data_IF_662982703320
#
_entry.id   IF_662982703320
#
_cell.length_a   1.000
_cell.length_b   1.000
_cell.length_c   1.000
_cell.angle_alpha   90.00
_cell.angle_beta   90.00
_cell.angle_gamma   90.00
#
_symmetry.space_group_name_H-M   'P 1'
#
loop_
_entity.id
_entity.type
_entity.pdbx_description
1 polymer ?
#
# COMPACT_ATOMS: atom_id res chain seq x y z
N UNK A 1 -41.68 -52.51 -6.91
CA UNK A 1 -40.81 -53.27 -7.96
C UNK A 1 -39.47 -52.97 -7.75
N UNK A 2 -38.86 -53.30 -6.75
CA UNK A 2 -37.77 -54.98 -7.22
C UNK A 2 -36.87 -54.19 -7.48
N UNK A 3 -35.62 -54.29 -7.05
CA UNK A 3 -34.55 -55.34 -6.55
C UNK A 3 -33.23 -55.45 -7.47
N UNK A 4 -32.41 -55.20 -6.79
CA UNK A 4 -31.30 -56.42 -6.57
C UNK A 4 -29.95 -56.15 -7.00
N UNK A 5 -29.00 -55.85 -6.24
CA UNK A 5 -28.63 -56.91 -5.18
C UNK A 5 -27.08 -56.18 -4.33
N UNK A 6 -27.09 -56.46 -3.23
CA UNK A 6 -25.79 -57.12 -2.78
C UNK A 6 -24.66 -58.04 -3.65
N UNK A 7 -23.48 -57.81 -3.13
CA UNK A 7 -22.32 -58.73 -2.94
C UNK A 7 -20.95 -58.58 -2.79
N UNK A 8 -20.22 -58.65 -2.04
CA UNK A 8 -18.94 -58.60 -2.35
C UNK A 8 -18.04 -58.01 -1.10
N UNK A 9 -18.00 -58.23 -0.02
CA UNK A 9 -16.79 -58.04 1.08
C UNK A 9 -15.80 -59.70 0.74
N UNK A 10 -14.50 -59.70 0.46
CA UNK A 10 -13.30 -60.65 0.88
C UNK A 10 -12.25 -59.80 1.23
N UNK A 11 -11.91 -59.85 2.58
CA UNK A 11 -10.92 -59.77 3.05
C UNK A 11 -9.96 -60.13 2.63
N UNK A 12 -8.66 -59.65 2.51
CA UNK A 12 -7.26 -59.84 2.86
C UNK A 12 -6.25 -59.02 3.41
N UNK A 13 -6.28 -60.08 4.97
CA UNK A 13 -5.14 -59.47 5.78
C UNK A 13 -3.75 -59.60 4.94
N UNK A 14 -2.81 -58.93 5.04
CA UNK A 14 -1.66 -59.41 5.14
C UNK A 14 -0.01 -58.29 5.55
N UNK A 15 0.50 -58.21 6.61
CA UNK A 15 1.70 -57.90 6.22
C UNK A 15 2.06 -56.26 6.78
N UNK A 16 1.82 -56.40 7.97
CA UNK A 16 3.49 -55.19 8.25
C UNK A 16 4.72 -55.21 7.79
N UNK A 17 5.01 -54.31 6.99
CA UNK A 17 6.38 -53.74 7.13
C UNK A 17 6.88 -52.46 7.12
N UNK A 18 7.34 -52.21 8.43
CA UNK A 18 7.55 -50.57 8.62
C UNK A 18 9.21 -50.17 6.90
N UNK A 19 8.47 -49.43 6.49
CA UNK A 19 9.48 -48.83 5.81
C UNK A 19 9.25 -47.23 6.10
N UNK A 20 9.94 -46.62 7.27
CA UNK A 20 10.07 -45.34 7.53
C UNK A 20 11.03 -44.99 6.43
N UNK A 21 10.35 -44.54 5.34
CA UNK A 21 11.06 -43.36 4.02
C UNK A 21 11.31 -41.93 5.53
N UNK A 22 12.23 -41.86 5.31
CA UNK A 22 12.76 -40.46 5.77
C UNK A 22 12.63 -39.41 4.40
N UNK A 23 11.63 -38.65 4.79
CA UNK A 23 11.84 -37.52 4.03
C UNK A 23 12.92 -36.52 4.43
N UNK A 24 13.88 -36.71 3.99
CA UNK A 24 14.86 -35.60 3.96
C UNK A 24 14.04 -34.67 3.17
N UNK A 25 13.60 -33.63 4.18
CA UNK A 25 13.61 -31.77 3.99
C UNK A 25 15.37 -31.72 3.30
N UNK A 26 15.57 -31.43 2.30
CA UNK A 26 16.42 -31.29 1.29
C UNK A 26 16.10 -29.02 1.86
N UNK A 27 16.46 -28.91 2.47
CA UNK A 27 16.52 -27.15 2.71
C UNK A 27 17.63 -27.11 0.94
N UNK A 28 17.26 -27.01 0.19
CA UNK A 28 17.86 -26.25 -0.48
C UNK A 28 17.64 -24.99 -0.05
N UNK A 29 18.68 -24.35 0.40
CA UNK A 29 18.98 -23.00 0.65
C UNK A 29 19.17 -22.34 -0.80
N UNK A 30 18.47 -22.09 -1.24
CA UNK A 30 18.29 -20.69 -2.33
C UNK A 30 19.16 -20.10 -1.43
N UNK A 31 20.79 -19.55 -1.07
CA UNK A 31 20.97 -18.68 -1.35
C UNK A 31 20.69 -17.38 -2.18
N UNK A 32 19.48 -17.17 -2.19
CA UNK A 32 19.17 -15.76 -2.93
C UNK A 32 20.24 -15.09 -2.01
N UNK A 33 20.90 -14.42 -2.84
CA UNK A 33 21.96 -13.13 -2.37
C UNK A 33 20.98 -12.00 -2.43
N UNK A 34 20.85 -11.96 -1.04
CA UNK A 34 19.90 -10.54 -0.99
C UNK A 34 20.66 -9.63 -1.42
N UNK A 35 20.03 -8.98 -2.47
CA UNK A 35 20.70 -7.58 -3.43
C UNK A 35 20.42 -6.67 -2.47
N UNK A 36 21.69 -5.84 -2.14
CA UNK A 36 21.43 -4.60 -1.58
C UNK A 36 20.14 -3.51 -2.23
N UNK A 37 18.83 -3.52 -1.36
CA UNK A 37 18.41 -2.37 -1.84
C UNK A 37 18.35 -0.73 -0.90
N UNK A 38 18.39 0.34 -1.94
CA UNK A 38 18.20 1.45 -1.75
C UNK A 38 17.19 2.30 -1.43
N UNK A 39 16.55 1.76 -0.71
CA UNK A 39 14.65 2.24 -1.09
C UNK A 39 15.08 4.18 -0.25
N UNK A 40 13.84 4.51 -1.97
CA UNK A 40 13.35 5.83 -1.45
C UNK A 40 11.77 6.17 -1.17
N UNK A 41 11.47 6.35 0.12
CA UNK A 41 9.90 6.99 0.22
C UNK A 41 9.71 8.34 -0.28
N UNK A 42 8.70 8.40 -1.40
CA UNK A 42 8.51 9.59 -2.08
C UNK A 42 6.89 9.95 -2.00
N UNK A 43 6.54 11.19 -1.86
CA UNK A 43 5.01 11.78 -1.89
C UNK A 43 4.69 12.56 -0.52
N UNK A 44 3.98 12.29 0.17
CA UNK A 44 4.05 13.23 1.25
C UNK A 44 3.65 12.35 2.65
N UNK A 45 2.73 13.55 4.25
CA UNK A 45 3.06 13.51 5.03
C UNK A 45 2.29 11.64 5.48
N UNK A 46 2.21 10.64 4.41
CA UNK A 46 2.26 9.37 4.99
C UNK A 46 3.54 8.89 5.43
N UNK A 47 4.62 9.37 4.53
CA UNK A 47 6.01 8.68 4.64
C UNK A 47 6.65 9.78 5.72
N UNK A 48 6.41 11.37 5.67
CA UNK A 48 6.67 12.41 6.60
C UNK A 48 6.02 12.90 7.75
N UNK A 49 5.62 11.85 8.67
CA UNK A 49 5.03 11.94 10.13
C UNK A 49 5.14 12.09 10.87
N UNK A 50 6.62 12.43 11.29
CA UNK A 50 6.92 12.50 12.18
C UNK A 50 6.84 13.70 13.14
N UNK A 51 6.19 14.96 12.78
CA UNK A 51 4.96 15.86 13.34
C UNK A 51 4.11 15.54 14.47
N UNK A 52 3.33 14.92 13.62
CA UNK A 52 2.44 13.69 14.31
C UNK A 52 2.79 13.05 15.13
N UNK A 53 3.36 12.39 15.48
CA UNK A 53 3.42 10.84 16.45
C UNK A 53 4.98 11.25 17.69
N UNK A 54 4.49 12.59 17.82
CA UNK A 54 5.85 13.46 18.84
C UNK A 54 6.41 11.78 19.94
N UNK A 55 7.51 11.73 19.96
CA UNK A 55 8.14 11.04 20.70
C UNK A 55 8.53 9.41 20.24
N UNK A 56 7.40 8.98 18.55
CA UNK A 56 7.63 7.94 18.64
C UNK A 56 8.04 7.90 17.20
N UNK A 57 8.21 6.54 16.31
CA UNK A 57 9.61 6.28 15.15
C UNK A 57 8.23 6.91 13.95
N UNK A 58 9.17 7.43 13.16
CA UNK A 58 7.67 7.92 11.94
C UNK A 58 8.30 6.62 10.92
N UNK A 59 7.56 6.90 9.74
CA UNK A 59 7.38 5.80 9.04
C UNK A 59 8.92 5.44 8.69
N UNK A 60 9.48 6.59 7.89
CA UNK A 60 11.23 6.34 7.68
C UNK A 60 12.03 5.79 8.60
N UNK A 61 11.63 6.11 9.82
CA UNK A 61 12.09 5.68 10.74
C UNK A 61 12.16 4.09 11.39
N UNK A 62 11.51 3.71 11.88
CA UNK A 62 11.12 2.26 10.90
C UNK A 62 10.99 1.52 9.95
N UNK A 63 10.62 1.91 9.25
CA UNK A 63 12.07 1.02 8.08
C UNK A 63 12.98 1.04 8.23
N UNK A 64 14.02 1.87 8.52
CA UNK A 64 15.34 2.04 9.09
C UNK A 64 15.48 0.68 9.83
N UNK A 65 14.50 0.52 10.91
CA UNK A 65 14.90 -0.03 12.14
C UNK A 65 14.29 -1.80 12.11
N UNK A 66 13.55 -1.74 10.94
CA UNK A 66 12.57 -2.80 10.08
C UNK A 66 13.60 -3.55 9.52
N UNK A 67 14.10 -2.91 8.15
CA UNK A 67 15.14 -3.32 7.17
C UNK A 67 15.99 -4.43 7.72
N UNK A 68 16.71 -5.37 6.38
CA UNK A 68 17.46 -6.14 6.41
C UNK A 68 19.09 -4.86 6.74
N UNK A 69 19.97 -5.98 6.59
CA UNK A 69 21.28 -4.87 7.60
C UNK A 69 21.73 -4.50 6.45
N UNK A 70 21.83 -5.09 4.99
CA UNK A 70 22.15 -4.61 3.49
C UNK A 70 21.76 -3.84 2.87
N UNK A 71 20.10 -3.50 3.44
CA UNK A 71 19.48 -2.37 3.02
C UNK A 71 19.34 -0.55 3.49
N UNK A 72 19.35 0.27 2.76
CA UNK A 72 18.93 1.34 3.37
C UNK A 72 17.96 1.86 3.06
N UNK A 73 17.33 2.95 3.58
CA UNK A 73 16.06 4.01 3.41
C UNK A 73 16.11 5.24 3.79
N UNK A 74 16.05 6.33 2.79
CA UNK A 74 15.81 7.63 3.08
C UNK A 74 14.58 8.48 2.42
N UNK A 75 13.75 9.22 2.91
CA UNK A 75 13.08 10.11 2.40
C UNK A 75 13.05 11.46 1.73
N UNK A 76 12.39 11.51 0.14
CA UNK A 76 12.64 12.61 0.21
C UNK A 76 10.99 13.35 -0.03
N UNK A 77 9.92 12.61 0.64
CA UNK A 77 8.73 12.84 1.01
C UNK A 77 8.76 14.11 1.66
N UNK A 78 7.58 15.05 1.50
CA UNK A 78 7.28 16.43 2.18
C UNK A 78 5.77 16.11 2.84
N UNK A 79 5.81 16.48 3.87
CA UNK A 79 4.19 16.84 4.59
C UNK A 79 3.62 18.09 3.70
N UNK A 80 2.44 17.38 3.75
CA UNK A 80 1.36 18.92 2.30
C UNK A 80 1.81 18.39 1.18
N UNK A 81 2.81 17.89 0.38
CA UNK A 81 2.78 17.74 -0.86
C UNK A 81 1.65 17.38 -1.76
N UNK A 82 1.80 17.92 -3.06
CA UNK A 82 0.73 17.19 -3.67
C UNK A 82 1.34 16.59 -4.90
N UNK A 83 0.48 16.12 -6.09
CA UNK A 83 1.07 15.47 -7.14
C UNK A 83 2.51 16.28 -7.72
N UNK A 84 1.85 17.61 -7.93
CA UNK A 84 2.73 18.39 -8.45
C UNK A 84 3.83 18.83 -7.81
N UNK A 85 3.95 18.78 -6.87
CA UNK A 85 5.77 18.76 -6.00
C UNK A 85 6.75 17.22 -6.70
N UNK A 86 5.88 16.05 -6.78
CA UNK A 86 7.21 15.23 -7.64
C UNK A 86 8.21 15.49 -8.24
N UNK A 87 7.96 16.11 -9.11
CA UNK A 87 9.20 16.76 -10.01
C UNK A 87 10.45 17.17 -9.13
N UNK A 88 9.78 17.78 -7.96
CA UNK A 88 11.00 18.35 -6.82
C UNK A 88 11.46 17.40 -6.10
N UNK A 89 10.73 16.71 -5.75
CA UNK A 89 11.39 15.60 -4.65
C UNK A 89 12.23 14.15 -5.35
N UNK A 90 12.07 14.07 -6.86
CA UNK A 90 12.70 13.40 -7.87
C UNK A 90 14.05 14.41 -8.49
N UNK A 91 14.41 15.20 -8.13
CA UNK A 91 15.07 15.88 -8.19
C UNK A 91 16.41 15.38 -6.85
N UNK A 92 15.72 14.98 -6.08
CA UNK A 92 16.45 14.93 -4.64
C UNK A 92 16.39 13.33 -4.55
N UNK A 93 16.03 12.37 -5.02
CA UNK A 93 16.77 11.00 -5.12
C UNK A 93 17.67 10.78 -5.64
N UNK A 94 18.55 9.85 -4.00
CA UNK A 94 19.91 10.02 -4.44
C UNK A 94 19.88 8.77 -5.49
N UNK A 95 21.48 8.95 -6.38
CA UNK A 95 21.82 8.52 -7.41
C UNK A 95 22.14 6.51 -7.36
N UNK A 96 22.06 6.40 -6.03
CA UNK A 96 22.14 4.71 -5.98
C UNK A 96 21.03 4.20 -5.51
N UNK A 97 20.37 5.04 -5.65
CA UNK A 97 18.34 4.66 -5.39
C UNK A 97 18.19 3.22 -6.27
N UNK A 98 17.58 1.84 -5.42
CA UNK A 98 17.04 0.82 -6.58
C UNK A 98 15.92 0.65 -6.60
N UNK A 99 14.80 1.38 -5.44
CA UNK A 99 13.74 1.10 -5.41
C UNK A 99 12.52 2.40 -4.66
N UNK A 100 11.88 2.50 -5.54
CA UNK A 100 11.20 4.09 -4.98
C UNK A 100 9.81 3.68 -4.58
N UNK A 101 9.59 4.29 -3.87
CA UNK A 101 8.05 3.82 -3.05
C UNK A 101 6.94 4.73 -3.04
N UNK A 102 6.18 5.23 -3.57
CA UNK A 102 5.07 6.04 -3.76
C UNK A 102 3.78 6.17 -2.62
N UNK A 103 3.85 7.06 -1.76
CA UNK A 103 2.16 7.26 -1.35
C UNK A 103 2.01 8.85 -1.95
N UNK A 104 1.30 9.19 -2.35
CA UNK A 104 0.50 10.47 -2.70
C UNK A 104 -0.82 10.98 -3.32
N UNK A 105 -1.66 11.60 -3.52
CA UNK A 105 -2.59 12.08 -3.82
C UNK A 105 -3.88 12.54 -2.58
N UNK A 106 -3.27 12.06 -1.12
CA UNK A 106 -4.05 12.35 -0.35
C UNK A 106 -4.76 13.93 -0.09
N UNK A 107 -3.61 14.55 -0.43
CA UNK A 107 -3.61 16.46 -0.29
C UNK A 107 -4.40 16.89 -1.50
N UNK A 108 -4.21 16.06 -2.85
CA UNK A 108 -5.04 16.40 -3.85
C UNK A 108 -6.35 16.27 -3.56
N UNK A 109 -6.73 14.93 -3.23
CA UNK A 109 -8.01 15.25 -2.56
C UNK A 109 -8.75 15.95 -1.68
N UNK A 110 -8.23 16.18 -0.86
CA UNK A 110 -8.58 17.70 0.02
C UNK A 110 -8.33 18.42 -0.37
N UNK A 111 -8.28 19.00 -1.44
CA UNK A 111 -8.63 20.34 -2.23
C UNK A 111 -10.20 20.16 -2.45
N UNK A 112 -10.75 19.13 -2.83
CA UNK A 112 -12.20 19.00 -3.00
C UNK A 112 -13.39 18.59 -2.21
N UNK A 113 -12.48 18.52 -0.81
CA UNK A 113 -13.36 18.16 0.41
C UNK A 113 -14.79 19.13 0.75
N UNK A 114 -14.74 20.40 0.12
CA UNK A 114 -15.97 20.85 0.28
C UNK A 114 -16.80 20.59 -0.48
N UNK A 115 -16.96 19.76 -1.80
CA UNK A 115 -17.92 19.34 -2.40
C UNK A 115 -18.83 18.34 -1.78
N UNK A 116 -18.41 17.42 -0.60
CA UNK A 116 -18.63 16.30 0.11
C UNK A 116 -19.85 17.21 1.09
N UNK A 117 -19.72 18.65 1.60
CA UNK A 117 -21.12 18.97 1.75
C UNK A 117 -22.21 19.38 0.93
N UNK A 118 -21.96 19.25 -0.66
CA UNK A 118 -23.40 19.40 -1.58
C UNK A 118 -23.82 17.93 -1.55
N UNK A 119 -22.87 16.70 -1.30
CA UNK A 119 -23.96 15.52 -1.28
C UNK A 119 -24.88 15.59 -0.02
N UNK A 120 -24.55 15.71 0.97
CA UNK A 120 -25.11 15.76 2.14
C UNK A 120 -26.35 16.52 1.86
N UNK A 121 -26.73 17.67 0.94
CA UNK A 121 -28.17 18.09 0.48
C UNK A 121 -28.39 17.44 -1.09
N UNK A 122 -28.29 16.53 -1.14
CA UNK A 122 -28.85 15.72 -2.05
C UNK A 122 -28.33 15.79 -3.77
N UNK A 123 -27.21 16.07 -3.67
CA UNK A 123 -25.89 16.04 -4.78
C UNK A 123 -25.56 14.22 -5.07
N UNK A 124 -25.97 14.25 -6.02
CA UNK A 124 -24.94 12.89 -6.83
C UNK A 124 -23.31 12.94 -6.47
N UNK A 125 -22.70 12.56 -5.95
CA UNK A 125 -21.16 12.18 -5.18
C UNK A 125 -20.44 11.97 -6.91
N UNK A 126 -20.98 10.70 -7.60
CA UNK A 126 -19.96 10.75 -8.91
C UNK A 126 -20.11 11.88 -10.17
N UNK A 127 -21.08 13.13 -9.83
CA UNK A 127 -21.64 13.49 -10.63
C UNK A 127 -20.28 15.29 -10.31
N UNK A 128 -20.09 15.34 -8.78
CA UNK A 128 -19.59 16.13 -8.44
C UNK A 128 -18.04 16.07 -8.50
N UNK A 129 -17.85 14.46 -8.56
CA UNK A 129 -16.11 14.39 -8.64
C UNK A 129 -15.93 13.81 -9.49
N UNK A 130 -16.21 13.92 -11.02
CA UNK A 130 -15.84 13.50 -12.10
C UNK A 130 -15.20 13.93 -12.58
N UNK A 131 -15.27 15.42 -12.06
CA UNK A 131 -13.99 16.62 -13.37
C UNK A 131 -12.66 16.20 -12.21
N UNK A 132 -13.09 16.25 -11.10
CA UNK A 132 -11.58 16.05 -10.17
C UNK A 132 -10.87 14.61 -10.29
N UNK A 133 -11.82 13.33 -10.54
CA UNK A 133 -10.98 12.31 -10.99
C UNK A 133 -10.44 12.35 -12.36
N UNK A 134 -11.16 12.95 -13.25
CA UNK A 134 -10.77 13.25 -15.00
C UNK A 134 -8.78 14.04 -14.84
N UNK A 135 -8.68 15.02 -13.96
CA UNK A 135 -7.41 15.91 -13.43
C UNK A 135 -6.69 14.92 -12.88
N UNK A 136 -7.14 14.37 -12.16
CA UNK A 136 -6.29 13.07 -11.14
C UNK A 136 -6.11 12.44 -12.30
N UNK A 137 -6.66 11.50 -12.81
CA UNK A 137 -6.30 10.60 -13.97
C UNK A 137 -4.50 11.09 -14.45
N UNK A 138 -4.88 12.16 -15.12
CA UNK A 138 -4.19 12.82 -16.09
C UNK A 138 -2.88 13.05 -15.39
N UNK A 139 -2.48 13.82 -14.25
CA UNK A 139 -2.06 14.19 -12.96
C UNK A 139 -1.02 13.27 -12.66
N UNK A 140 -1.71 11.89 -11.91
CA UNK A 140 -1.38 10.89 -11.56
C UNK A 140 -0.59 10.09 -12.29
N UNK A 141 -1.09 9.40 -13.75
CA UNK A 141 -0.49 8.88 -14.41
C UNK A 141 0.73 9.41 -15.44
N UNK A 142 0.76 11.05 -15.44
CA UNK A 142 1.96 11.40 -16.07
C UNK A 142 3.10 11.51 -14.89
N UNK A 143 2.55 11.57 -13.21
CA UNK A 143 3.84 11.33 -12.26
C UNK A 143 4.04 9.94 -12.38
N UNK A 144 3.42 8.97 -12.56
CA UNK A 144 3.84 7.59 -12.61
C UNK A 144 5.03 7.20 -14.03
N UNK A 145 4.90 8.14 -14.84
CA UNK A 145 5.52 8.22 -15.90
C UNK A 145 7.60 8.93 -16.02
N UNK A 146 7.19 9.73 -14.91
CA UNK A 146 8.13 10.51 -14.51
C UNK A 146 9.59 9.54 -13.26
N UNK A 147 8.43 9.21 -12.60
CA UNK A 147 8.71 8.57 -11.48
C UNK A 147 9.68 7.20 -12.31
N UNK A 148 9.09 6.57 -12.90
CA UNK A 148 9.77 5.09 -14.21
C UNK A 148 10.98 5.84 -15.11
N UNK A 149 11.07 6.81 -14.82
CA UNK A 149 12.15 7.41 -16.02
C UNK A 149 13.33 7.33 -15.54
N UNK A 150 13.65 7.38 -13.99
CA UNK A 150 14.66 7.38 -12.84
C UNK A 150 14.72 5.83 -13.19
N UNK A 151 14.46 4.68 -13.78
CA UNK A 151 14.66 3.37 -14.28
C UNK A 151 15.05 2.38 -13.27
N UNK A 152 14.31 2.62 -12.46
CA UNK A 152 14.62 1.53 -10.72
C UNK A 152 13.40 1.29 -10.79
N UNK A 153 12.90 0.23 -9.64
CA UNK A 153 12.09 -0.33 -8.92
C UNK A 153 10.77 0.37 -8.39
N UNK A 154 9.69 0.73 -9.32
CA UNK A 154 8.58 1.57 -8.17
C UNK A 154 7.87 1.12 -8.07
N UNK A 155 7.22 1.08 -6.51
CA UNK A 155 5.88 0.65 -6.29
C UNK A 155 5.06 2.05 -5.81
N UNK A 156 3.45 1.65 -6.04
CA UNK A 156 2.47 2.92 -5.76
C UNK A 156 2.04 2.38 -4.67
N UNK A 157 1.33 3.76 -4.05
CA UNK A 157 0.06 3.07 -2.60
C UNK A 157 -0.68 3.97 -3.28
N UNK A 158 -1.90 2.87 -2.50
CA UNK A 158 -3.51 3.36 -2.27
C UNK A 158 -3.73 4.06 -1.51
N UNK A 159 -4.57 5.63 -1.47
CA UNK A 159 -5.30 6.21 0.03
C UNK A 159 -5.61 5.10 0.63
N UNK A 160 -5.53 5.61 2.45
CA UNK A 160 -6.28 4.42 2.94
C UNK A 160 -7.86 5.21 2.85
N UNK A 161 -8.70 4.49 2.94
CA UNK A 161 -9.91 4.97 3.33
C UNK A 161 -11.30 4.76 4.19
N UNK A 162 -10.13 4.32 5.51
CA UNK A 162 -10.93 4.11 7.20
C UNK A 162 -10.45 5.06 7.92
N UNK A 163 -10.19 6.32 7.59
CA UNK A 163 -9.91 7.63 8.46
C UNK A 163 -11.05 8.34 9.12
N UNK A 164 -10.79 8.27 10.75
CA UNK A 164 -11.52 8.31 11.71
C UNK A 164 -12.06 10.05 11.90
N UNK A 165 -12.38 10.29 10.67
CA UNK A 165 -12.90 11.60 10.69
C UNK A 165 -13.90 11.98 11.89
N UNK A 166 -14.09 13.29 12.29
CA UNK A 166 -15.17 13.66 13.42
C UNK A 166 -15.81 14.30 12.53
N UNK A 167 -16.00 14.71 11.34
CA UNK A 167 -16.38 15.45 10.67
C UNK A 167 -17.86 14.74 10.12
N UNK A 168 -19.21 14.69 10.29
CA UNK A 168 -20.04 13.95 9.84
C UNK A 168 -20.37 13.69 8.40
N UNK A 169 -19.88 14.21 7.45
CA UNK A 169 -19.71 14.79 6.33
C UNK A 169 -18.76 13.92 5.72
N UNK A 170 -17.75 14.78 6.01
CA UNK A 170 -15.95 13.68 5.55
C UNK A 170 -16.18 12.23 6.15
N UNK A 171 -16.84 11.79 7.63
CA UNK A 171 -16.91 10.16 7.61
C UNK A 171 -18.04 9.79 6.89
N UNK A 172 -18.67 9.89 6.39
CA UNK A 172 -20.00 9.51 5.59
C UNK A 172 -19.47 9.07 3.94
N UNK A 173 -19.12 10.58 3.62
CA UNK A 173 -19.06 10.13 2.19
C UNK A 173 -17.13 10.20 1.94
N UNK A 174 -16.39 10.68 2.48
CA UNK A 174 -14.91 10.44 1.72
C UNK A 174 -14.45 9.59 1.67
N UNK A 175 -14.89 7.98 2.44
CA UNK A 175 -14.65 6.61 1.74
C UNK A 175 -14.92 6.37 0.76
N UNK A 176 -16.17 6.49 0.19
CA UNK A 176 -16.73 6.48 -1.32
C UNK A 176 -15.59 6.92 -2.40
N UNK A 177 -15.71 8.99 -1.72
CA UNK A 177 -14.89 9.37 -2.76
C UNK A 177 -13.36 8.94 -3.03
N UNK A 178 -12.67 8.88 -1.75
CA UNK A 178 -11.58 8.09 -1.77
C UNK A 178 -11.23 6.52 -2.79
N UNK A 179 -12.01 5.72 -2.79
CA UNK A 179 -12.49 4.84 -3.25
C UNK A 179 -12.43 4.80 -4.57
N UNK A 180 -12.77 5.62 -5.02
CA UNK A 180 -12.72 6.11 -6.66
C UNK A 180 -11.91 6.39 -7.09
N UNK A 181 -10.73 7.29 -6.75
CA UNK A 181 -9.39 7.50 -6.61
C UNK A 181 -8.61 6.33 -6.73
N UNK A 182 -9.12 5.37 -5.59
CA UNK A 182 -8.17 4.36 -5.44
C UNK A 182 -8.20 3.54 -6.93
N UNK A 183 -9.64 3.30 -7.36
CA UNK A 183 -9.55 2.65 -8.78
C UNK A 183 -8.95 3.17 -9.82
N UNK A 184 -8.72 4.55 -9.67
CA UNK A 184 -7.93 5.20 -10.76
C UNK A 184 -6.25 4.76 -10.81
N UNK A 185 -5.95 5.38 -8.92
CA UNK A 185 -4.52 4.63 -8.83
C UNK A 185 -4.28 3.07 -9.28
N UNK A 186 -5.02 1.93 -9.12
CA UNK A 186 -5.32 0.89 -8.99
C UNK A 186 -4.76 0.13 -10.84
N UNK A 187 -5.25 0.87 -11.61
CA UNK A 187 -5.86 0.48 -13.23
C UNK A 187 -4.92 1.91 -13.60
N UNK A 188 -4.25 2.76 -13.23
CA UNK A 188 -3.25 3.36 -13.80
C UNK A 188 -1.71 3.04 -13.41
N UNK A 189 -1.27 2.10 -12.37
CA UNK A 189 -0.17 1.58 -12.01
C UNK A 189 -0.16 0.13 -12.94
N UNK A 190 -1.16 -0.44 -13.03
CA UNK A 190 -2.01 -1.84 -13.73
C UNK A 190 -1.13 -1.84 -14.67
N UNK A 191 -1.63 -0.60 -15.55
CA UNK A 191 -0.90 -0.55 -17.07
C UNK A 191 0.29 -0.20 -17.38
N UNK A 192 1.02 0.37 -16.13
CA UNK A 192 2.46 0.32 -16.45
C UNK A 192 3.54 -0.84 -15.77
N UNK A 193 2.38 -1.77 -14.95
CA UNK A 193 2.94 -3.06 -14.17
C UNK A 193 4.20 -2.66 -13.22
N UNK A 194 3.06 -1.25 -12.23
CA UNK A 194 3.69 -1.10 -11.00
C UNK A 194 3.28 -1.98 -9.80
N UNK A 195 3.44 -2.33 -8.75
CA UNK A 195 3.48 -3.31 -7.90
C UNK A 195 2.05 -2.17 -6.80
N UNK A 196 1.27 -2.25 -6.30
CA UNK A 196 0.23 -0.94 -5.27
C UNK A 196 0.56 -2.02 -4.39
N UNK A 197 0.87 -0.96 -3.32
CA UNK A 197 0.88 -1.87 -1.99
C UNK A 197 -0.18 -0.76 -1.08
N UNK A 198 -1.52 -1.71 -1.10
CA UNK A 198 -2.97 -1.40 -0.38
C UNK A 198 -3.40 -0.77 1.08
N UNK A 199 -2.76 0.35 1.03
CA UNK A 199 -2.76 1.12 2.29
C UNK A 199 -4.32 1.14 2.92
N UNK A 200 -5.59 1.02 2.18
CA UNK A 200 -6.79 1.37 1.94
C UNK A 200 -7.27 -0.09 2.58
N UNK A 201 -6.16 -1.21 2.49
CA UNK A 201 -6.49 -2.57 3.26
C UNK A 201 -5.84 -2.77 4.60
N UNK A 202 -4.70 -2.18 4.55
CA UNK A 202 -3.72 -1.98 5.86
C UNK A 202 -3.97 -1.29 6.67
N UNK A 203 -4.18 0.14 6.34
CA UNK A 203 -4.27 1.02 7.89
C UNK A 203 -6.19 0.98 7.68
N UNK A 204 -7.10 0.26 8.59
CA UNK A 204 -8.00 -0.28 8.75
C UNK A 204 -9.04 0.48 9.85
N UNK A 205 -8.11 0.56 11.11
CA UNK A 205 -7.97 0.31 12.20
C UNK A 205 -8.08 1.70 12.97
N UNK A 206 -8.99 2.93 14.01
CA UNK A 206 -8.95 4.10 14.41
C UNK A 206 -7.52 4.35 14.79
N UNK A 207 -6.66 2.76 15.75
CA UNK A 207 -5.42 3.10 16.12
C UNK A 207 -4.04 3.52 15.19
N UNK A 208 -4.73 3.22 13.74
CA UNK A 208 -4.02 3.23 12.77
C UNK A 208 -3.66 4.84 12.72
N UNK A 209 -4.16 5.49 13.01
CA UNK A 209 -4.22 7.13 12.60
C UNK A 209 -3.97 8.07 13.70
N UNK A 210 -3.29 8.78 13.85
CA UNK A 210 -2.21 9.63 14.57
C UNK A 210 -3.79 10.27 15.68
N UNK A 211 -3.53 10.64 16.73
CA UNK A 211 -4.68 11.86 17.42
C UNK A 211 -4.35 12.80 17.30
N UNK A 212 -3.05 13.20 16.84
CA UNK A 212 -3.08 14.55 16.43
C UNK A 212 -3.61 15.13 14.98
N UNK A 213 -3.84 14.36 14.12
CA UNK A 213 -4.53 14.54 12.74
C UNK A 213 -4.53 13.04 12.54
N UNK A 214 -6.31 12.89 12.25
CA UNK A 214 -6.41 11.03 11.58
C UNK A 214 -6.21 11.20 10.27
N UNK A 215 -6.07 12.07 9.70
CA UNK A 215 -5.31 12.06 8.09
C UNK A 215 -4.10 11.60 7.92
N UNK A 216 -3.03 11.57 9.19
CA UNK A 216 -1.76 10.61 8.86
C UNK A 216 -1.83 9.85 10.15
N UNK A 217 -0.55 8.44 9.32
CA UNK A 217 -0.23 7.44 10.14
C UNK A 217 0.05 8.03 11.78
N UNK A 218 -0.59 6.94 13.00
CA UNK A 218 0.34 6.81 13.96
C UNK A 218 1.35 5.78 13.77
N UNK A 219 2.32 5.64 15.16
CA UNK A 219 3.37 4.56 15.07
C UNK A 219 2.63 3.31 14.60
N UNK A 220 1.46 3.05 15.21
CA UNK A 220 1.16 1.28 14.78
C UNK A 220 0.63 1.39 13.18
N UNK A 221 -0.19 2.60 13.10
CA UNK A 221 -0.06 2.32 11.36
C UNK A 221 0.76 2.41 10.57
N UNK A 222 2.15 3.10 10.72
CA UNK A 222 3.29 3.48 10.19
C UNK A 222 4.04 2.03 10.13
N UNK A 223 3.81 1.16 11.48
CA UNK A 223 4.24 -0.14 11.45
C UNK A 223 4.19 -1.07 10.18
N UNK A 224 2.68 -1.28 10.01
CA UNK A 224 1.51 -1.68 9.15
C UNK A 224 2.27 -1.58 7.66
N UNK A 225 2.29 0.22 7.63
CA UNK A 225 2.80 0.09 6.16
C UNK A 225 4.17 0.07 5.68
N UNK A 226 5.18 0.06 7.21
CA UNK A 226 6.71 -0.27 6.74
C UNK A 226 6.63 -2.14 6.54
N UNK A 227 5.59 -2.86 7.10
CA UNK A 227 5.56 -4.39 7.18
C UNK A 227 4.99 -4.85 5.21
N UNK A 228 4.26 -3.76 4.95
CA UNK A 228 3.63 -3.80 3.59
C UNK A 228 4.61 -3.40 2.87
N UNK A 229 5.34 -2.78 3.18
CA UNK A 229 6.77 -2.08 1.82
C UNK A 229 7.41 -3.36 1.98
N UNK A 230 7.97 -3.35 2.82
CA UNK A 230 8.77 -5.13 2.98
C UNK A 230 8.69 -6.14 2.26
N UNK A 231 7.56 -6.79 2.73
CA UNK A 231 6.74 -7.69 1.72
C UNK A 231 6.25 -7.19 0.29
N UNK A 232 6.29 -6.59 -0.07
CA UNK A 232 6.38 -5.73 -1.80
C UNK A 232 7.38 -5.95 -2.55
N UNK A 233 8.63 -5.64 -1.33
CA UNK A 233 10.11 -5.59 -1.93
C UNK A 233 10.81 -6.84 -1.57
N UNK A 234 10.31 -7.86 -0.76
CA UNK A 234 10.86 -8.91 -0.73
C UNK A 234 10.19 -10.06 -1.66
N UNK A 235 9.43 -9.47 -2.41
CA UNK A 235 8.31 -10.58 -3.32
C UNK A 235 8.36 -10.23 -5.10
N UNK A 236 9.19 -8.90 -5.08
CA UNK A 236 9.60 -8.52 -6.34
C UNK A 236 10.70 -8.92 -6.92
#
# INVERSE_FOLDING_TARGET
MSSYIEDGLRRLNFGQTLLATFWRCTTLGKNESMTNKHICLMGDSIFDNDEYIPGEPGVIEQLRRSNPKTWSAFKVAVDGDCIEDIPNQLERVPTHTTDIVVSIGGNDLMKFRHLLAKVAVGANLEDLIASPLADFEIAYGWMLDMVLEKGVTVSACTIYTAIPFEDPEMKTYAPSAISAFNVLILRLAEARKIPVIRLDLVCTDDKDFSEMSPIEPSSQGGQKIVDSILDALLTA
#
